data_IF_002830943210
#
_entry.id   IF_002830943210
#
_cell.length_a   1.000
_cell.length_b   1.000
_cell.length_c   1.000
_cell.angle_alpha   90.00
_cell.angle_beta   90.00
_cell.angle_gamma   90.00
#
_symmetry.space_group_name_H-M   'P 1'
#
loop_
_entity.id
_entity.type
_entity.pdbx_description
1 polymer ?
#
# COMPACT_ATOMS: atom_id res chain seq x y z
N UNK A 1 19.49 9.54 -11.52
CA UNK A 1 18.31 10.65 -11.54
C UNK A 1 17.56 10.32 -9.89
N UNK A 2 17.51 11.56 -9.19
CA UNK A 2 17.05 11.36 -7.42
C UNK A 2 15.57 10.87 -7.41
N UNK A 3 15.29 9.70 -7.16
CA UNK A 3 13.57 8.98 -7.04
C UNK A 3 13.00 10.51 -5.88
N UNK A 4 13.76 10.52 -5.15
CA UNK A 4 13.49 11.62 -3.65
C UNK A 4 13.07 12.96 -3.93
N UNK A 5 13.99 13.25 -4.78
CA UNK A 5 13.99 14.47 -5.12
C UNK A 5 12.56 14.53 -6.32
N UNK A 6 12.07 13.57 -6.74
CA UNK A 6 11.11 14.05 -8.08
C UNK A 6 9.51 13.73 -6.88
N UNK A 7 9.88 13.03 -5.97
CA UNK A 7 8.60 13.02 -5.16
C UNK A 7 8.14 14.34 -4.43
N UNK A 8 9.53 14.84 -4.21
CA UNK A 8 9.20 16.80 -3.48
C UNK A 8 8.79 17.41 -4.18
N UNK A 9 9.31 17.19 -5.08
CA UNK A 9 8.67 18.35 -6.63
C UNK A 9 7.04 18.26 -6.49
N UNK A 10 6.19 16.81 -6.71
CA UNK A 10 5.16 16.93 -6.59
C UNK A 10 4.48 17.43 -5.49
N UNK A 11 5.11 16.76 -4.45
CA UNK A 11 4.50 17.91 -2.86
C UNK A 11 4.48 19.06 -2.56
N UNK A 12 5.84 19.44 -3.70
CA UNK A 12 5.80 21.21 -3.41
C UNK A 12 4.28 21.31 -4.51
N UNK A 13 4.01 21.21 -5.56
CA UNK A 13 2.63 20.87 -6.66
C UNK A 13 1.78 21.09 -5.64
N UNK A 14 1.53 20.06 -4.63
CA UNK A 14 0.15 19.72 -3.83
C UNK A 14 0.30 20.95 -2.61
N UNK A 15 1.44 21.27 -1.64
CA UNK A 15 1.45 22.22 -0.92
C UNK A 15 1.29 23.86 -1.81
N UNK A 16 1.44 24.15 -3.31
CA UNK A 16 1.53 25.87 -3.68
C UNK A 16 -0.33 25.75 -3.74
N UNK A 17 -0.64 24.62 -3.86
CA UNK A 17 -2.38 24.35 -4.04
C UNK A 17 -3.29 23.92 -2.35
N UNK A 18 -2.18 24.31 -1.45
CA UNK A 18 -2.77 24.23 -0.05
C UNK A 18 -2.85 22.80 0.67
N UNK A 19 -2.75 21.71 -0.32
CA UNK A 19 -2.82 20.39 0.60
C UNK A 19 -1.28 19.80 1.10
N UNK A 20 -1.89 18.70 1.87
CA UNK A 20 -0.60 17.80 2.54
C UNK A 20 -1.25 16.65 2.18
N UNK A 21 -0.28 16.02 1.45
CA UNK A 21 -0.30 15.00 0.75
C UNK A 21 0.19 13.33 1.86
N UNK A 22 -1.08 12.25 2.62
CA UNK A 22 -0.95 11.58 3.43
C UNK A 22 -1.09 10.14 2.74
N UNK A 23 -0.07 9.31 3.16
CA UNK A 23 -0.33 7.70 2.53
C UNK A 23 0.08 6.85 3.66
N UNK A 24 -0.38 5.55 3.62
CA UNK A 24 -0.80 4.66 4.27
C UNK A 24 -0.73 3.35 3.08
N UNK A 25 0.49 2.69 3.29
CA UNK A 25 0.99 1.66 2.37
C UNK A 25 0.47 0.15 2.88
N UNK A 26 0.28 -0.51 2.73
CA UNK A 26 -0.45 -2.19 3.13
C UNK A 26 0.33 -2.49 2.25
N UNK A 27 2.26 -3.00 2.72
CA UNK A 27 2.76 -4.05 2.38
C UNK A 27 2.79 -5.91 2.45
N UNK A 28 2.35 -6.25 1.65
CA UNK A 28 2.40 -7.72 1.94
C UNK A 28 3.56 -8.53 1.73
N UNK A 29 4.23 -9.41 1.87
CA UNK A 29 5.52 -10.13 1.99
C UNK A 29 4.86 -11.35 2.19
N UNK A 30 6.05 -12.49 1.51
CA UNK A 30 6.56 -13.97 2.13
C UNK A 30 7.31 -14.14 3.06
N UNK A 31 7.45 -15.14 3.68
CA UNK A 31 8.76 -15.93 4.11
C UNK A 31 8.97 -17.25 3.52
N UNK A 32 9.91 -17.70 3.41
CA UNK A 32 10.30 -19.13 2.15
C UNK A 32 11.70 -19.45 3.34
N UNK A 33 11.53 -21.04 3.24
CA UNK A 33 12.58 -21.76 3.82
C UNK A 33 14.16 -20.74 3.99
N UNK A 34 14.25 -20.68 1.98
CA UNK A 34 15.64 -19.75 1.95
C UNK A 34 15.28 -19.01 0.52
N UNK A 35 16.35 -18.94 -0.22
CA UNK A 35 16.26 -17.89 -1.46
C UNK A 35 16.34 -18.75 -2.63
N UNK A 36 16.11 -19.77 -2.47
CA UNK A 36 16.81 -20.96 -3.75
C UNK A 36 15.45 -21.38 -4.15
N UNK A 37 14.17 -21.42 -2.90
CA UNK A 37 12.99 -22.14 -3.37
C UNK A 37 11.69 -21.66 -2.61
N UNK A 38 10.65 -21.67 -2.61
CA UNK A 38 9.12 -20.72 -1.96
C UNK A 38 8.36 -22.04 -1.35
N UNK A 39 9.44 -22.67 -0.55
CA UNK A 39 9.01 -23.54 0.36
C UNK A 39 8.59 -23.37 1.72
N UNK A 40 7.32 -22.67 1.54
CA UNK A 40 6.45 -22.23 2.68
C UNK A 40 6.69 -22.58 4.28
N UNK A 41 7.02 -21.74 5.38
CA UNK A 41 7.23 -21.59 6.47
C UNK A 41 6.09 -22.38 7.56
N UNK A 42 4.64 -22.41 6.86
CA UNK A 42 3.23 -21.98 7.01
C UNK A 42 2.51 -22.76 6.48
N UNK A 43 0.81 -23.35 6.48
CA UNK A 43 0.00 -23.19 6.07
C UNK A 43 -1.02 -22.53 6.18
N UNK A 44 -0.99 -20.87 6.88
CA UNK A 44 -1.93 -19.90 7.41
C UNK A 44 -2.41 -19.73 6.21
N UNK A 45 -3.75 -19.22 6.67
CA UNK A 45 -4.45 -18.34 6.15
C UNK A 45 -5.26 -16.78 6.70
N UNK A 46 -5.91 -16.14 6.00
CA UNK A 46 -6.32 -14.78 6.27
C UNK A 46 -6.59 -14.52 7.57
N UNK A 47 -6.14 -13.99 8.45
CA UNK A 47 -6.56 -13.74 10.16
C UNK A 47 -5.77 -15.11 11.03
N UNK A 48 -5.41 -16.23 10.42
CA UNK A 48 -5.52 -17.17 11.16
C UNK A 48 -4.81 -17.34 12.55
N UNK A 49 -4.78 -17.33 13.47
CA UNK A 49 -4.03 -17.04 15.24
C UNK A 49 -3.76 -18.81 15.14
N UNK A 50 -3.44 -19.85 14.59
CA UNK A 50 -3.24 -21.09 14.84
C UNK A 50 -1.69 -21.15 15.56
N UNK A 51 -1.26 -22.68 15.71
CA UNK A 51 0.00 -22.69 16.75
C UNK A 51 0.46 -22.65 15.15
N UNK A 52 0.47 -22.81 13.99
CA UNK A 52 0.88 -23.39 12.66
C UNK A 52 1.43 -22.08 12.34
N UNK A 53 0.68 -20.91 12.46
CA UNK A 53 2.08 -19.36 12.58
C UNK A 53 3.49 -19.15 13.16
N UNK A 54 4.30 -20.55 11.78
CA UNK A 54 5.52 -20.05 12.17
C UNK A 54 5.95 -18.95 12.31
N UNK A 55 5.29 -17.55 11.84
CA UNK A 55 5.75 -16.23 11.17
C UNK A 55 5.95 -15.81 12.64
N UNK A 56 4.78 -15.55 13.78
CA UNK A 56 3.81 -14.67 14.49
C UNK A 56 5.26 -13.99 15.36
N UNK A 57 6.18 -14.69 16.14
CA UNK A 57 7.45 -14.10 16.42
C UNK A 57 8.06 -13.53 15.53
N UNK A 58 8.54 -13.85 14.51
CA UNK A 58 9.15 -13.23 13.52
C UNK A 58 8.28 -11.46 13.17
N UNK A 59 7.20 -11.73 12.86
CA UNK A 59 6.33 -10.51 12.91
C UNK A 59 6.33 -9.52 14.39
N UNK A 60 6.02 -10.09 15.71
CA UNK A 60 6.35 -9.16 16.61
C UNK A 60 7.68 -8.94 16.72
N UNK A 61 9.08 -9.49 16.22
CA UNK A 61 10.49 -8.54 16.56
C UNK A 61 10.58 -7.32 15.56
N UNK A 62 9.48 -7.98 14.23
CA UNK A 62 9.86 -6.80 13.35
C UNK A 62 8.94 -5.61 13.57
N UNK A 63 7.68 -5.58 14.61
CA UNK A 63 6.94 -4.62 14.71
C UNK A 63 7.74 -4.12 16.09
N UNK A 64 8.21 -4.76 16.79
CA UNK A 64 8.72 -4.05 18.19
C UNK A 64 9.98 -3.28 17.30
N UNK A 65 10.64 -3.55 16.39
CA UNK A 65 12.22 -3.15 15.76
C UNK A 65 11.97 -1.89 14.95
N UNK A 66 10.35 -1.75 14.16
CA UNK A 66 9.87 -0.77 14.28
C UNK A 66 9.37 0.92 14.84
N UNK A 67 8.63 0.09 15.99
CA UNK A 67 8.18 1.03 16.75
C UNK A 67 9.42 1.45 17.62
N UNK A 68 10.68 0.74 17.85
CA UNK A 68 11.72 1.45 18.51
C UNK A 68 12.43 2.14 17.35
N UNK A 69 12.59 2.01 16.27
CA UNK A 69 12.68 3.25 14.69
C UNK A 69 11.78 4.27 15.08
N UNK A 70 10.83 4.18 15.62
CA UNK A 70 9.90 5.54 15.55
C UNK A 70 8.32 5.45 14.60
N UNK A 71 8.63 4.58 13.92
CA UNK A 71 7.50 3.39 12.38
C UNK A 71 6.42 3.13 13.20
N UNK A 72 5.30 4.07 13.55
CA UNK A 72 4.18 3.42 14.50
C UNK A 72 3.50 2.35 13.36
N UNK A 73 3.07 1.04 13.91
CA UNK A 73 2.47 0.45 13.70
C UNK A 73 1.00 0.53 14.07
N UNK A 74 0.18 -0.09 13.06
CA UNK A 74 -1.46 0.26 13.27
C UNK A 74 -1.98 -1.76 13.36
N UNK A 75 -1.50 -2.21 12.58
CA UNK A 75 -2.17 -3.82 12.64
C UNK A 75 -0.67 -4.96 12.42
N UNK A 76 -0.78 -5.99 12.46
CA UNK A 76 -0.30 -7.18 11.52
C UNK A 76 -1.21 -8.42 11.53
N UNK A 77 -0.99 -9.20 10.62
CA UNK A 77 -1.39 -10.20 10.62
C UNK A 77 -1.04 -11.53 9.25
N UNK A 78 -1.51 -12.67 9.57
CA UNK A 78 -1.17 -13.48 8.38
C UNK A 78 -2.69 -13.37 7.40
N UNK A 79 -1.61 -13.07 5.87
CA UNK A 79 -2.53 -12.77 4.77
C UNK A 79 -2.95 -13.99 4.01
N UNK A 80 -3.84 -13.94 3.11
CA UNK A 80 -4.51 -14.78 2.37
C UNK A 80 -3.54 -16.20 1.60
N UNK A 81 -2.56 -16.40 1.43
CA UNK A 81 -1.94 -17.37 1.33
C UNK A 81 -0.67 -18.12 2.13
N UNK A 82 -0.62 -19.14 1.91
CA UNK A 82 0.41 -19.29 3.12
C UNK A 82 1.67 -18.78 3.35
N UNK A 83 2.40 -18.24 4.28
CA UNK A 83 3.46 -17.53 4.79
C UNK A 83 3.02 -16.60 3.56
N UNK A 84 2.16 -16.02 3.66
CA UNK A 84 1.96 -14.41 3.21
C UNK A 84 1.64 -13.94 4.45
N UNK A 85 1.89 -12.75 4.52
CA UNK A 85 2.01 -11.78 5.53
C UNK A 85 2.21 -10.42 5.36
N UNK A 86 1.42 -9.62 6.44
CA UNK A 86 0.85 -8.02 6.15
C UNK A 86 1.39 -7.33 7.43
N UNK A 87 1.78 -6.33 7.49
CA UNK A 87 2.24 -5.26 8.94
C UNK A 87 2.02 -4.02 8.08
N UNK A 88 1.10 -3.18 8.91
CA UNK A 88 0.55 -1.90 8.17
C UNK A 88 1.08 -0.73 9.26
N UNK A 89 1.74 0.01 9.04
CA UNK A 89 2.08 1.28 9.33
C UNK A 89 1.38 2.41 9.12
N UNK A 90 1.15 3.07 10.27
CA UNK A 90 0.14 4.63 11.10
C UNK A 90 1.02 5.21 9.26
N UNK A 91 -0.64 5.88 8.54
CA UNK A 91 -0.24 6.97 7.80
C UNK A 91 0.22 8.07 8.14
N UNK A 92 1.40 8.75 7.30
CA UNK A 92 1.77 9.66 7.30
C UNK A 92 1.94 10.88 6.38
N UNK A 93 2.36 11.76 6.13
CA UNK A 93 3.09 12.38 4.92
C UNK A 93 3.91 11.56 4.10
N UNK A 94 3.67 11.68 2.87
CA UNK A 94 3.97 11.17 1.63
C UNK A 94 5.71 10.74 1.67
N UNK A 95 6.62 11.80 2.40
CA UNK A 95 8.23 11.88 2.33
C UNK A 95 8.49 11.33 3.21
N UNK A 96 7.67 11.08 4.11
CA UNK A 96 8.48 10.55 4.99
C UNK A 96 7.82 8.96 5.13
N UNK A 97 6.82 8.88 4.49
CA UNK A 97 6.08 7.57 4.48
C UNK A 97 7.24 6.40 3.62
N UNK A 98 7.35 7.28 2.51
CA UNK A 98 8.47 7.06 1.40
C UNK A 98 9.90 6.34 2.08
N UNK A 99 10.49 7.22 3.14
CA UNK A 99 11.64 6.41 3.88
C UNK A 99 10.88 5.55 4.76
N UNK A 100 9.76 5.37 5.38
CA UNK A 100 9.76 4.18 6.02
C UNK A 100 9.30 3.26 5.43
N UNK A 101 8.56 3.19 4.25
CA UNK A 101 8.48 2.29 3.21
C UNK A 101 10.06 1.23 2.99
N UNK A 102 11.48 2.29 2.77
CA UNK A 102 12.50 1.43 2.62
C UNK A 102 12.72 0.52 3.94
N UNK A 103 12.79 1.13 4.82
CA UNK A 103 13.37 0.90 6.15
C UNK A 103 12.62 -0.17 6.52
N UNK A 104 10.79 -0.40 6.62
CA UNK A 104 10.87 -1.61 6.56
C UNK A 104 10.55 -2.81 5.51
N UNK A 105 11.14 -2.24 4.70
CA UNK A 105 11.80 -3.48 3.81
C UNK A 105 12.40 -4.24 4.47
N UNK A 106 13.65 -3.58 4.64
CA UNK A 106 15.00 -4.27 5.11
C UNK A 106 14.86 -4.56 6.88
N UNK A 107 13.91 -3.99 7.85
CA UNK A 107 13.82 -4.33 8.95
C UNK A 107 13.05 -6.18 8.77
N UNK A 108 11.91 -6.01 7.88
CA UNK A 108 11.53 -7.33 7.33
C UNK A 108 12.75 -8.23 6.95
N UNK A 109 13.80 -7.89 6.36
CA UNK A 109 14.62 -8.89 5.71
C UNK A 109 15.52 -9.41 6.84
N UNK A 110 15.68 -8.55 7.58
CA UNK A 110 16.98 -8.40 8.56
C UNK A 110 16.38 -9.82 9.83
N UNK A 111 15.17 -9.17 10.26
CA UNK A 111 14.65 -10.41 11.10
C UNK A 111 14.32 -11.69 10.92
N UNK A 112 13.93 -11.91 9.05
CA UNK A 112 13.84 -13.15 8.60
C UNK A 112 15.38 -13.59 8.37
N UNK A 113 16.14 -12.72 8.62
CA UNK A 113 17.89 -13.45 8.30
C UNK A 113 18.32 -14.08 9.69
N UNK A 114 17.92 -13.20 10.55
CA UNK A 114 18.33 -13.37 11.79
C UNK A 114 17.87 -14.98 12.16
N UNK A 115 16.06 -15.26 11.60
CA UNK A 115 15.82 -16.76 11.81
C UNK A 115 16.15 -18.07 11.36
N UNK A 116 16.86 -16.92 10.30
CA UNK A 116 17.21 -18.16 9.32
C UNK A 116 16.40 -18.63 7.86
N UNK A 117 15.37 -17.76 7.77
CA UNK A 117 14.42 -17.94 6.40
C UNK A 117 14.86 -16.47 5.39
N UNK A 118 13.68 -16.39 4.52
CA UNK A 118 14.09 -15.57 3.24
C UNK A 118 13.08 -14.76 3.22
N UNK A 119 13.12 -13.75 3.36
CA UNK A 119 11.65 -13.00 3.39
C UNK A 119 11.66 -12.13 1.60
N UNK A 120 10.77 -11.91 0.81
CA UNK A 120 10.43 -11.55 -0.05
C UNK A 120 8.96 -10.28 -0.58
N UNK A 121 9.34 -9.33 -1.22
CA UNK A 121 8.35 -8.23 -1.42
C UNK A 121 8.26 -8.66 -3.20
N UNK A 122 8.50 -9.80 -3.85
CA UNK A 122 8.33 -10.24 -5.13
C UNK A 122 6.91 -10.40 -5.48
N UNK A 123 6.48 -9.64 -5.85
CA UNK A 123 4.89 -9.79 -6.63
C UNK A 123 4.11 -10.84 -6.67
N UNK A 124 4.71 -11.69 -7.48
CA UNK A 124 3.93 -13.42 -7.67
C UNK A 124 5.38 -14.15 -7.65
N UNK A 125 5.83 -14.22 -6.09
CA UNK A 125 6.67 -15.25 -6.04
C UNK A 125 5.85 -16.68 -6.10
N UNK A 126 4.74 -17.49 -6.39
CA UNK A 126 4.45 -18.67 -6.36
C UNK A 126 3.42 -18.71 -7.46
N UNK A 127 3.23 -19.52 -8.26
CA UNK A 127 1.82 -19.69 -9.25
C UNK A 127 0.85 -20.24 -8.75
N UNK A 128 -0.55 -19.84 -8.61
CA UNK A 128 -1.69 -20.75 -8.43
C UNK A 128 -2.36 -19.46 -6.92
N UNK A 129 -1.47 -19.01 -6.63
CA UNK A 129 -1.92 -18.27 -5.33
C UNK A 129 -2.05 -16.68 -4.83
N UNK A 130 -2.20 -16.33 -4.05
CA UNK A 130 -2.32 -14.73 -4.05
C UNK A 130 -0.48 -14.32 -4.39
N UNK A 131 -1.01 -13.25 -5.07
CA UNK A 131 0.39 -12.22 -5.01
C UNK A 131 0.45 -11.12 -3.94
N UNK A 132 1.79 -10.44 -3.48
CA UNK A 132 1.73 -9.63 -2.83
C UNK A 132 1.74 -8.57 -3.57
N UNK A 133 1.12 -7.41 -2.79
CA UNK A 133 0.19 -5.89 -3.11
C UNK A 133 1.13 -5.21 -2.05
N UNK A 134 0.93 -4.04 -2.50
CA UNK A 134 1.22 -2.78 -1.79
C UNK A 134 0.09 -1.75 -2.11
N UNK A 135 -1.30 -2.07 -1.37
CA UNK A 135 -2.43 -0.77 -1.57
C UNK A 135 -2.16 0.16 -0.61
N UNK A 136 -2.26 1.31 -1.41
CA UNK A 136 -2.02 2.77 -1.04
C UNK A 136 -3.43 3.17 -0.65
N UNK A 137 -3.30 3.90 0.55
CA UNK A 137 -4.33 4.60 1.00
C UNK A 137 -3.55 6.15 1.27
N UNK A 138 -5.23 6.91 0.24
CA UNK A 138 -4.35 8.25 -0.15
C UNK A 138 -5.10 9.33 0.35
N UNK A 139 -4.82 10.23 0.64
CA UNK A 139 -5.66 11.57 1.26
C UNK A 139 -5.14 12.96 1.31
N UNK A 140 -5.52 14.26 0.48
CA UNK A 140 -5.40 15.16 1.02
C UNK A 140 -5.92 16.31 2.06
N UNK A 141 -5.05 16.66 2.96
CA UNK A 141 -5.78 17.64 3.95
C UNK A 141 -5.45 19.03 3.48
N UNK A 142 -6.15 20.29 3.88
CA UNK A 142 -6.33 21.51 4.24
C UNK A 142 -5.81 22.12 5.57
N UNK A 143 -4.82 22.38 6.31
CA UNK A 143 -4.82 21.99 7.67
C UNK A 143 -5.56 20.74 8.31
N UNK A 144 -5.83 20.76 9.07
CA UNK A 144 -6.45 19.76 9.75
C UNK A 144 -8.00 18.84 9.47
N UNK A 145 -8.09 19.38 8.32
CA UNK A 145 -9.56 19.39 7.72
C UNK A 145 -8.99 18.17 6.57
N UNK A 146 -9.34 16.87 6.08
CA UNK A 146 -9.52 15.84 5.34
C UNK A 146 -10.25 16.62 4.11
N UNK A 147 -9.78 16.86 3.25
CA UNK A 147 -10.42 17.34 1.82
C UNK A 147 -10.81 16.35 0.86
N UNK A 148 -10.98 15.05 1.53
CA UNK A 148 -12.05 14.37 0.51
C UNK A 148 -13.34 14.00 1.45
N UNK A 149 -13.22 14.44 2.56
CA UNK A 149 -14.73 13.98 3.54
C UNK A 149 -15.66 15.20 3.25
N UNK A 150 -16.94 14.99 2.75
CA UNK A 150 -17.91 15.55 2.61
C UNK A 150 -18.95 14.99 3.26
N UNK A 151 -20.03 16.10 4.68
CA UNK A 151 -20.75 15.38 5.50
C UNK A 151 -22.44 15.42 4.78
N UNK A 152 -22.28 16.51 3.36
CA UNK A 152 -23.60 16.48 2.42
C UNK A 152 -23.29 15.68 0.97
N UNK A 153 -22.23 14.92 1.01
CA UNK A 153 -22.18 13.56 0.09
C UNK A 153 -22.82 12.46 0.13
N UNK A 154 -23.66 11.68 -0.47
CA UNK A 154 -23.87 10.44 -0.21
C UNK A 154 -22.98 9.58 0.23
N UNK A 155 -22.08 9.26 -0.70
CA UNK A 155 -20.54 8.76 0.05
C UNK A 155 -19.71 9.12 1.01
N UNK A 156 -20.31 10.48 1.41
CA UNK A 156 -19.18 11.05 2.34
C UNK A 156 -17.75 11.45 1.61
N UNK A 157 -17.98 11.45 0.51
CA UNK A 157 -16.85 11.88 -0.42
C UNK A 157 -16.98 13.09 -1.36
N UNK A 158 -16.17 13.82 -0.90
CA UNK A 158 -16.12 15.45 -1.53
C UNK A 158 -16.10 15.57 -3.79
N UNK A 159 -16.39 16.22 -3.86
CA UNK A 159 -15.75 16.94 -5.08
C UNK A 159 -14.59 16.78 -5.22
N UNK A 160 -13.59 16.79 -4.01
CA UNK A 160 -12.13 17.35 -4.58
C UNK A 160 -11.67 15.48 -4.40
N UNK A 161 -12.21 14.95 -3.90
CA UNK A 161 -11.81 13.23 -3.62
C UNK A 161 -11.98 12.40 -4.55
N UNK A 162 -13.87 13.04 -5.47
CA UNK A 162 -14.04 12.43 -6.54
C UNK A 162 -13.04 12.36 -7.71
N UNK A 163 -12.56 14.04 -8.04
CA UNK A 163 -11.70 14.50 -9.03
C UNK A 163 -10.45 13.67 -9.03
N UNK A 164 -10.23 13.52 -8.01
CA UNK A 164 -8.62 13.01 -7.28
C UNK A 164 -8.58 11.47 -7.78
N UNK A 165 -9.67 10.71 -7.71
CA UNK A 165 -10.13 9.01 -8.10
C UNK A 165 -10.18 9.34 -9.56
N UNK A 166 -10.91 10.20 -10.29
CA UNK A 166 -10.67 11.00 -11.66
C UNK A 166 -9.56 10.75 -12.52
N UNK A 167 -9.24 11.41 -11.49
CA UNK A 167 -7.25 11.41 -12.34
C UNK A 167 -6.61 10.09 -12.12
N UNK A 168 -6.68 9.32 -11.11
CA UNK A 168 -6.15 8.17 -10.67
C UNK A 168 -6.12 6.97 -11.85
N UNK A 169 -7.80 6.87 -12.73
CA UNK A 169 -8.44 6.39 -13.16
C UNK A 169 -7.65 6.79 -14.66
N UNK A 170 -7.99 7.85 -15.08
CA UNK A 170 -7.67 8.11 -16.51
C UNK A 170 -5.83 7.91 -16.50
N UNK A 171 -5.20 8.26 -15.32
CA UNK A 171 -3.97 7.70 -15.71
C UNK A 171 -3.27 6.56 -15.43
N UNK A 172 -4.19 5.62 -14.71
CA UNK A 172 -3.97 4.22 -14.35
C UNK A 172 -2.96 3.62 -15.41
N UNK A 173 -3.51 3.41 -16.57
CA UNK A 173 -2.84 2.90 -17.66
C UNK A 173 -1.33 3.03 -18.29
N UNK A 174 -1.01 4.48 -17.85
CA UNK A 174 0.01 4.55 -17.88
C UNK A 174 1.14 5.13 -16.62
N UNK A 175 0.38 5.39 -15.55
CA UNK A 175 0.93 5.03 -14.15
C UNK A 175 1.52 3.31 -13.46
N UNK A 176 0.89 2.49 -14.18
CA UNK A 176 0.88 0.87 -14.49
C UNK A 176 2.72 0.77 -14.64
N UNK A 177 2.92 1.11 -15.23
CA UNK A 177 4.64 1.14 -15.76
C UNK A 177 5.40 1.63 -14.83
N UNK A 178 5.19 2.76 -13.84
CA UNK A 178 5.72 2.66 -12.64
C UNK A 178 5.28 2.30 -11.28
N UNK A 179 4.19 2.05 -11.25
CA UNK A 179 3.43 1.01 -9.69
C UNK A 179 3.50 -0.32 -9.77
N UNK A 180 4.03 -0.65 -10.88
CA UNK A 180 3.66 -2.22 -10.98
C UNK A 180 5.91 -2.47 -12.16
N UNK A 181 6.90 -1.89 -11.44
CA UNK A 181 8.01 -1.90 -12.35
C UNK A 181 8.82 -3.02 -13.03
N UNK A 182 8.23 -4.33 -12.12
CA UNK A 182 8.58 -5.71 -12.69
C UNK A 182 8.18 -6.58 -13.25
N UNK A 183 8.95 -7.38 -14.53
CA UNK A 183 7.83 -8.02 -15.26
C UNK A 183 6.82 -9.08 -14.36
N UNK A 184 7.63 -9.29 -12.91
CA UNK A 184 6.77 -10.08 -12.22
C UNK A 184 5.91 -9.65 -11.79
N UNK A 185 5.31 -8.27 -11.64
CA UNK A 185 4.24 -7.39 -11.31
C UNK A 185 2.71 -7.57 -12.17
N UNK A 186 3.08 -7.99 -13.18
CA UNK A 186 2.11 -8.44 -14.18
C UNK A 186 1.73 -9.93 -14.17
N UNK A 187 2.37 -10.58 -13.20
CA UNK A 187 1.67 -12.15 -13.03
C UNK A 187 1.15 -11.79 -12.31
N UNK A 188 1.22 -10.71 -11.08
CA UNK A 188 -0.03 -10.65 -9.91
C UNK A 188 -0.86 -10.09 -10.47
N UNK A 189 -1.01 -9.48 -11.66
CA UNK A 189 -2.32 -8.39 -12.52
C UNK A 189 -3.02 -9.28 -13.24
N UNK A 190 -3.35 -10.39 -12.59
CA UNK A 190 -4.16 -11.56 -13.10
C UNK A 190 -6.01 -12.09 -12.10
N UNK A 191 -6.67 -12.27 -13.34
CA UNK A 191 -8.08 -12.48 -12.06
C UNK A 191 -7.52 -13.89 -11.06
N UNK A 192 -8.89 -13.64 -10.52
CA UNK A 192 -8.59 -14.28 -9.56
C UNK A 192 -8.31 -14.12 -8.25
N UNK A 193 -7.23 -13.35 -7.76
CA UNK A 193 -6.38 -13.24 -6.78
C UNK A 193 -6.65 -12.21 -5.95
N UNK A 194 -7.37 -11.66 -6.02
CA UNK A 194 -8.24 -9.96 -5.41
C UNK A 194 -7.26 -9.42 -6.19
N UNK A 195 -6.20 -8.97 -6.46
CA UNK A 195 -5.46 -7.92 -7.20
C UNK A 195 -6.64 -7.35 -8.75
N UNK A 196 -6.24 -5.90 -8.59
CA UNK A 196 -7.11 -4.83 -9.63
C UNK A 196 -6.72 -5.78 -11.11
N UNK A 197 -7.57 -5.86 -11.92
CA UNK A 197 -7.04 -6.19 -13.47
C UNK A 197 -8.46 -4.70 -14.16
N UNK A 198 -9.12 -4.46 -13.69
CA UNK A 198 -10.07 -3.24 -14.24
C UNK A 198 -9.75 -1.78 -13.82
N UNK A 199 -9.91 -1.06 -15.17
CA UNK A 199 -10.13 0.38 -14.39
C UNK A 199 -11.48 1.00 -13.75
N UNK A 200 -11.49 0.35 -12.55
CA UNK A 200 -13.11 0.67 -11.80
C UNK A 200 -12.49 0.88 -10.49
N UNK A 201 -13.54 1.79 -9.73
CA UNK A 201 -13.55 1.88 -8.23
C UNK A 201 -15.21 1.41 -8.08
N UNK A 202 -14.96 0.74 -6.40
CA UNK A 202 -16.23 0.63 -5.45
C UNK A 202 -15.82 1.09 -3.87
N UNK A 203 -16.86 0.84 -3.27
CA UNK A 203 -16.78 1.12 -1.68
C UNK A 203 -16.48 -0.20 -0.95
N UNK A 204 -16.54 -1.16 -1.38
CA UNK A 204 -16.55 -2.13 -0.81
C UNK A 204 -15.71 -3.54 -1.17
N UNK A 205 -15.42 -3.70 -2.75
CA UNK A 205 -14.97 -4.91 -3.74
C UNK A 205 -13.77 -4.57 -3.65
N UNK A 206 -13.09 -5.49 -3.19
CA UNK A 206 -11.44 -5.85 -3.14
C UNK A 206 -10.51 -6.10 -4.37
N UNK A 207 -11.45 -6.10 -5.75
CA UNK A 207 -10.87 -6.67 -6.61
C UNK A 207 -10.70 -5.20 -7.80
N UNK A 208 -11.53 -4.00 -7.24
CA UNK A 208 -11.39 -3.02 -8.01
C UNK A 208 -10.18 -2.23 -7.60
N UNK A 209 -9.68 -1.62 -9.06
CA UNK A 209 -8.75 -0.81 -8.99
C UNK A 209 -8.45 0.32 -7.54
N UNK A 210 -9.84 1.14 -7.14
CA UNK A 210 -9.64 2.01 -6.48
C UNK A 210 -10.51 1.47 -5.34
N UNK A 211 -10.52 1.59 -4.33
CA UNK A 211 -11.67 1.38 -3.28
C UNK A 211 -11.52 2.71 -2.44
N UNK A 212 -12.53 3.08 -2.30
CA UNK A 212 -13.06 4.08 -1.15
C UNK A 212 -13.74 3.81 0.33
N UNK A 213 -13.10 2.85 0.82
CA UNK A 213 -13.78 2.45 2.72
C UNK A 213 -14.74 3.05 2.77
N UNK A 214 -15.78 2.68 3.46
CA UNK A 214 -17.14 3.17 3.53
C UNK A 214 -16.34 4.39 5.41
N UNK A 215 -16.96 5.51 5.25
CA UNK A 215 -17.43 6.43 6.37
C UNK A 215 -17.64 5.68 7.59
N UNK A 216 -16.95 6.31 8.69
CA UNK A 216 -17.58 5.64 9.93
C UNK A 216 -17.83 6.70 10.75
N UNK A 217 -19.06 6.85 11.38
CA UNK A 217 -19.48 8.26 12.37
C UNK A 217 -18.57 8.85 13.42
N UNK A 218 -18.26 9.79 12.68
CA UNK A 218 -17.13 10.89 14.22
C UNK A 218 -15.16 10.56 13.45
N UNK A 219 -15.31 9.71 12.56
CA UNK A 219 -14.24 9.31 11.43
C UNK A 219 -14.12 10.31 10.56
N UNK A 220 -14.19 11.78 10.55
CA UNK A 220 -14.21 12.32 9.01
C UNK A 220 -12.93 11.95 8.99
N UNK A 221 -11.73 12.30 9.40
CA UNK A 221 -10.35 12.57 9.26
C UNK A 221 -9.44 11.16 8.67
N UNK A 222 -10.73 10.06 8.44
CA UNK A 222 -10.12 8.95 7.98
C UNK A 222 -10.76 8.46 6.13
N UNK A 223 -11.84 9.32 5.68
CA UNK A 223 -11.87 9.25 4.52
C UNK A 223 -10.51 9.29 3.36
N UNK A 224 -10.56 8.31 2.82
CA UNK A 224 -9.28 7.67 1.92
C UNK A 224 -9.92 7.32 0.52
N UNK A 225 -8.48 7.30 -0.38
CA UNK A 225 -8.66 6.54 -1.38
C UNK A 225 -7.67 5.23 -1.53
N UNK A 226 -8.25 4.41 -1.61
CA UNK A 226 -7.34 3.35 -1.70
C UNK A 226 -6.59 3.06 -2.98
N UNK A 227 -5.79 2.43 -3.26
CA UNK A 227 -5.23 2.45 -5.13
C UNK A 227 -4.06 1.27 -4.79
N UNK A 228 -5.17 0.28 -5.39
CA UNK A 228 -4.58 -1.04 -5.05
C UNK A 228 -3.67 -2.21 -6.09
N UNK A 229 -3.31 -1.31 -7.22
CA UNK A 229 -2.82 -1.99 -7.79
C UNK A 229 -0.93 -1.96 -7.81
N UNK A 230 -0.94 -0.73 -6.93
CA UNK A 230 1.04 -1.35 -6.48
C UNK A 230 1.01 -2.28 -5.97
N UNK A 231 2.41 -3.02 -6.32
CA UNK A 231 3.06 -3.73 -5.44
C UNK A 231 4.57 -3.46 -4.64
N UNK A 232 5.12 -4.36 -3.68
CA UNK A 232 5.88 -4.03 -2.98
C UNK A 232 7.53 -3.48 -3.26
N UNK A 233 7.47 -4.55 -4.19
CA UNK A 233 8.69 -4.16 -5.14
C UNK A 233 9.02 -3.07 -5.63
N UNK A 234 8.37 -1.99 -6.08
CA UNK A 234 8.21 -0.76 -6.56
C UNK A 234 9.19 0.02 -5.75
N UNK A 235 9.65 0.94 -6.18
CA UNK A 235 10.35 2.75 -5.53
C UNK A 235 8.95 3.40 -4.89
N UNK A 236 9.27 3.31 -3.88
CA UNK A 236 7.84 4.24 -3.43
C UNK A 236 8.00 5.59 -3.46
N UNK A 237 9.14 6.48 -3.38
CA UNK A 237 9.07 7.49 -3.81
C UNK A 237 8.28 7.77 -5.39
N UNK A 238 9.14 7.30 -6.36
CA UNK A 238 8.43 7.07 -7.75
C UNK A 238 6.62 6.80 -7.76
N UNK A 239 6.22 5.56 -7.14
CA UNK A 239 5.04 5.38 -7.14
C UNK A 239 4.05 6.40 -6.30
N UNK A 240 4.58 6.87 -5.28
CA UNK A 240 3.49 7.96 -4.87
C UNK A 240 3.66 9.52 -5.20
N UNK A 241 4.81 9.95 -6.14
CA UNK A 241 4.98 10.66 -7.07
C UNK A 241 3.85 10.85 -8.31
N UNK A 242 3.65 9.57 -9.06
CA UNK A 242 2.71 9.46 -10.04
C UNK A 242 1.14 9.79 -9.28
N UNK A 243 1.04 8.82 -8.65
CA UNK A 243 -0.01 8.89 -7.84
C UNK A 243 -0.60 10.20 -7.44
N UNK A 244 -0.04 10.90 -7.04
CA UNK A 244 -0.32 11.92 -6.26
C UNK A 244 -0.34 12.84 -7.76
N UNK A 245 0.77 13.44 -8.63
CA UNK A 245 0.63 13.52 -10.11
C UNK A 245 -1.17 13.69 -10.88
N UNK A 246 -1.28 12.17 -10.90
CA UNK A 246 -2.41 11.77 -11.35
C UNK A 246 -3.46 12.58 -10.64
N UNK A 247 -3.85 12.54 -8.99
CA UNK A 247 -4.73 12.84 -8.78
C UNK A 247 -5.02 14.38 -8.96
N UNK A 248 -3.77 15.19 -8.68
CA UNK A 248 -3.64 16.36 -8.82
C UNK A 248 -4.11 16.85 -10.07
N UNK A 249 -3.83 16.18 -10.78
CA UNK A 249 -4.30 16.72 -12.72
C UNK A 249 -6.04 16.29 -12.28
N UNK A 250 -6.57 15.61 -11.58
CA UNK A 250 -7.95 15.40 -11.51
C UNK A 250 -8.58 16.50 -11.12
N UNK A 251 -7.81 16.93 -10.07
CA UNK A 251 -8.73 18.25 -9.13
C UNK A 251 -8.32 19.46 -10.29
N UNK A 252 -7.33 20.06 -11.05
CA UNK A 252 -7.25 20.64 -11.47
C UNK A 252 -8.19 21.24 -13.12
N UNK A 253 -8.45 19.99 -13.38
CA UNK A 253 -9.10 19.98 -14.55
C UNK A 253 -10.77 19.61 -14.28
#
# INVERSE_FOLDING_TARGET
GDPRNVLKRNLKRAADMGYTFYVGPELEYFYFRDSQGTEPLDQGGYFDLTPRDAATDMRRETVLTLEEMGIGIEYSHHEGAASQHEIDMRYTDALTMADNVMTYRLVVKEVALRYGVYATFMPKPVFGINGSGMHVHQSLFKGDRNAFFDKGDEYHLSKVGKCYIAGLLKHAPEITAVTNQWVNSYKRLVPGYEAPVYLSWARRNRSDLIRVPEYRPGREKSTRVEFRSPDPACNPYLVFSVMLAAGLEGIEK
#
